data_IF_632984966086
#
_entry.id   IF_632984966086
#
_cell.length_a   1.000
_cell.length_b   1.000
_cell.length_c   1.000
_cell.angle_alpha   90.00
_cell.angle_beta   90.00
_cell.angle_gamma   90.00
#
_symmetry.space_group_name_H-M   'P 1'
#
loop_
_entity.id
_entity.type
_entity.pdbx_description
1 polymer ?
#
# COMPACT_ATOMS: atom_id res chain seq x y z
N UNK A 1 -16.23 -17.04 12.27
CA UNK A 1 -16.31 -16.94 10.96
C UNK A 1 -15.48 -15.58 10.90
N UNK A 2 -16.28 -14.32 10.84
CA UNK A 2 -15.90 -12.80 10.79
C UNK A 2 -13.96 -12.62 10.92
N UNK A 3 -13.93 -13.03 12.49
CA UNK A 3 -12.58 -12.87 13.04
C UNK A 3 -11.33 -13.58 12.13
N UNK A 4 -12.00 -14.57 10.94
CA UNK A 4 -11.21 -15.24 10.49
C UNK A 4 -10.95 -14.60 8.96
N UNK A 5 -11.94 -14.29 8.64
CA UNK A 5 -11.45 -13.44 7.23
C UNK A 5 -10.87 -12.49 7.49
N UNK A 6 -11.28 -11.51 8.61
CA UNK A 6 -10.40 -10.03 9.05
C UNK A 6 -8.73 -10.71 9.37
N UNK A 7 -8.55 -11.98 9.88
CA UNK A 7 -6.89 -11.67 9.35
C UNK A 7 -6.34 -11.79 8.10
N UNK A 8 -6.89 -12.51 7.44
CA UNK A 8 -6.53 -12.89 6.04
C UNK A 8 -6.93 -11.63 5.33
N UNK A 9 -7.85 -10.64 5.37
CA UNK A 9 -7.93 -9.08 4.81
C UNK A 9 -6.66 -8.57 5.33
N UNK A 10 -6.06 -8.39 5.77
CA UNK A 10 -4.97 -7.93 6.70
C UNK A 10 -3.84 -8.55 6.13
N UNK A 11 -3.68 -9.98 5.88
CA UNK A 11 -2.67 -10.63 5.07
C UNK A 11 -2.26 -9.88 3.90
N UNK A 12 -3.84 -9.93 2.71
CA UNK A 12 -3.85 -9.62 1.80
C UNK A 12 -3.64 -8.25 1.35
N UNK A 13 -4.05 -7.33 2.25
CA UNK A 13 -3.61 -6.12 2.25
C UNK A 13 -1.68 -5.79 2.57
N UNK A 14 -1.44 -6.26 3.42
CA UNK A 14 -0.09 -6.73 3.99
C UNK A 14 0.88 -7.12 2.13
N UNK A 15 0.02 -7.93 1.68
CA UNK A 15 0.95 -8.33 0.27
C UNK A 15 0.87 -7.49 -0.64
N UNK A 16 -0.60 -6.82 -1.08
CA UNK A 16 -0.52 -5.88 -1.79
C UNK A 16 0.48 -4.67 -1.86
N UNK A 17 0.18 -4.44 -0.58
CA UNK A 17 1.15 -3.08 -0.56
C UNK A 17 2.69 -3.60 -0.21
N UNK A 18 2.49 -4.27 -0.38
CA UNK A 18 4.64 -4.91 -0.80
C UNK A 18 4.46 -4.87 -2.06
N UNK A 19 4.13 -5.28 -2.84
CA UNK A 19 4.12 -5.39 -4.50
C UNK A 19 3.81 -4.26 -4.80
N UNK A 20 2.83 -3.23 -4.19
CA UNK A 20 2.89 -1.90 -4.65
C UNK A 20 4.12 -0.96 -4.86
N UNK A 21 4.39 -1.23 -3.84
CA UNK A 21 5.87 -0.66 -2.83
C UNK A 21 6.80 -1.45 -3.82
N UNK A 22 7.10 -2.21 -3.61
CA UNK A 22 8.29 -2.58 -4.46
C UNK A 22 8.49 -2.34 -5.68
N UNK A 23 7.33 -2.62 -6.35
CA UNK A 23 7.11 -2.04 -7.84
C UNK A 23 7.48 -0.40 -8.16
N UNK A 24 7.30 0.52 -7.71
CA UNK A 24 7.11 2.04 -7.09
C UNK A 24 8.12 2.37 -6.43
N UNK A 25 9.10 1.48 -6.10
CA UNK A 25 9.99 2.32 -5.15
C UNK A 25 11.12 2.03 -6.57
N UNK A 26 11.43 1.11 -7.22
CA UNK A 26 12.09 0.89 -8.33
C UNK A 26 11.90 1.95 -9.53
N UNK A 27 11.02 2.22 -9.72
CA UNK A 27 10.85 3.91 -10.67
C UNK A 27 11.19 4.73 -9.54
N UNK A 28 10.69 5.33 -8.60
CA UNK A 28 11.10 6.24 -7.79
C UNK A 28 12.73 6.37 -7.75
N UNK A 29 12.92 5.55 -6.90
CA UNK A 29 14.35 5.99 -7.03
C UNK A 29 15.68 5.11 -7.83
N UNK A 30 15.09 4.57 -8.64
CA UNK A 30 16.23 3.51 -9.63
C UNK A 30 16.66 4.66 -10.13
N UNK A 31 16.92 6.15 -10.59
CA UNK A 31 17.68 6.96 -11.17
C UNK A 31 18.86 7.39 -10.42
N UNK A 32 18.35 7.38 -8.70
CA UNK A 32 19.12 8.04 -7.78
C UNK A 32 20.16 7.24 -7.30
N UNK A 33 19.60 5.42 -7.34
CA UNK A 33 20.29 4.58 -7.29
C UNK A 33 21.16 4.25 -8.08
N UNK A 34 21.04 3.98 -9.36
CA UNK A 34 21.60 3.59 -10.80
C UNK A 34 22.68 4.85 -10.88
N UNK A 35 22.85 6.49 -10.10
CA UNK A 35 23.62 7.14 -10.30
C UNK A 35 25.15 7.42 -9.35
N UNK A 36 24.26 6.47 -8.79
CA UNK A 36 25.32 6.69 -6.74
C UNK A 36 25.30 7.57 -6.02
N UNK A 37 24.11 8.62 -6.67
CA UNK A 37 23.73 9.61 -5.33
C UNK A 37 23.02 8.82 -3.72
N UNK A 38 22.34 7.70 -3.94
CA UNK A 38 22.35 7.35 -2.43
C UNK A 38 22.36 5.67 -2.80
N UNK A 39 22.41 5.00 -1.43
CA UNK A 39 22.37 3.38 -1.82
C UNK A 39 21.23 3.17 -1.74
N UNK A 40 21.15 1.79 -2.21
CA UNK A 40 20.19 0.64 -2.33
C UNK A 40 19.27 0.59 -0.79
N UNK A 41 20.42 0.37 0.40
CA UNK A 41 19.30 0.71 1.59
C UNK A 41 18.91 1.71 2.31
N UNK A 42 19.87 2.78 1.46
CA UNK A 42 18.67 4.61 2.13
C UNK A 42 17.74 4.81 1.11
N UNK A 43 17.43 4.08 0.07
CA UNK A 43 16.34 4.55 -0.77
C UNK A 43 15.27 3.80 -0.07
N UNK A 44 15.45 2.52 0.26
CA UNK A 44 14.50 1.27 0.68
C UNK A 44 14.08 1.96 2.50
N UNK A 45 14.82 2.80 2.82
CA UNK A 45 14.70 3.46 4.32
C UNK A 45 14.21 4.93 3.97
N UNK A 46 14.07 5.54 3.12
CA UNK A 46 13.66 6.67 2.46
C UNK A 46 12.24 6.46 2.01
N UNK A 47 12.11 5.24 1.40
CA UNK A 47 10.57 5.02 0.77
C UNK A 47 9.56 4.07 1.70
N UNK A 48 10.17 3.59 2.78
CA UNK A 48 9.67 2.98 3.84
C UNK A 48 9.06 4.33 4.73
N UNK A 49 9.65 5.42 5.14
CA UNK A 49 9.19 6.52 6.19
C UNK A 49 8.40 7.44 4.88
N UNK A 50 8.78 7.52 4.12
CA UNK A 50 7.43 8.39 3.24
C UNK A 50 6.27 7.82 2.53
N UNK A 51 6.27 6.36 2.48
CA UNK A 51 5.11 5.63 2.22
C UNK A 51 4.00 5.58 3.20
N UNK A 52 4.55 5.06 4.60
CA UNK A 52 4.06 5.36 5.97
C UNK A 52 3.78 6.35 6.11
N UNK A 53 4.10 7.44 5.98
CA UNK A 53 3.91 9.10 6.15
C UNK A 53 2.50 9.05 4.93
N UNK A 54 2.62 9.01 3.88
CA UNK A 54 2.04 9.59 3.02
C UNK A 54 0.67 8.60 2.64
N UNK A 55 0.77 7.12 3.70
CA UNK A 55 -0.52 6.59 3.45
C UNK A 55 -1.22 6.91 4.58
N UNK A 56 -0.37 6.91 5.98
CA UNK A 56 -1.27 7.63 7.41
C UNK A 56 -2.05 9.16 6.56
N UNK A 57 -1.33 9.88 5.82
CA UNK A 57 -2.21 11.51 6.03
C UNK A 57 -2.75 11.73 4.81
N UNK A 58 -2.13 11.35 3.27
CA UNK A 58 -3.03 11.90 2.40
C UNK A 58 -3.89 10.53 1.81
N UNK A 59 -3.40 9.15 1.74
CA UNK A 59 -3.67 8.13 1.64
C UNK A 59 -5.00 7.73 1.84
N UNK A 60 -5.51 8.17 3.04
CA UNK A 60 -6.58 8.17 3.83
C UNK A 60 -7.42 8.99 2.63
N UNK A 61 -7.49 9.80 1.85
CA UNK A 61 -8.61 10.21 0.78
C UNK A 61 -9.27 9.39 0.17
N UNK A 62 -7.81 8.94 -0.69
CA UNK A 62 -7.76 7.55 -2.04
C UNK A 62 -8.86 6.45 -1.00
N UNK A 63 -8.82 6.23 0.02
CA UNK A 63 -9.10 4.60 0.44
C UNK A 63 -10.83 4.98 0.90
N UNK A 64 -10.90 6.37 0.96
CA UNK A 64 -12.57 7.13 1.42
C UNK A 64 -13.18 7.38 -0.01
N UNK A 65 -12.60 7.12 -1.15
CA UNK A 65 -12.75 7.57 -2.88
C UNK A 65 -12.92 6.39 -3.07
N UNK A 66 -12.51 5.05 -2.77
CA UNK A 66 -12.06 3.63 -4.02
C UNK A 66 -13.45 2.89 -2.68
N UNK A 67 -13.82 3.40 -1.84
CA UNK A 67 -14.46 2.31 -0.30
C UNK A 67 -15.79 2.94 -0.54
N UNK A 68 -15.97 3.88 -0.88
CA UNK A 68 -17.38 4.74 -0.88
C UNK A 68 -18.08 5.28 -2.21
N UNK A 69 -17.09 5.69 -3.51
CA UNK A 69 -17.84 6.73 -4.34
C UNK A 69 -17.66 6.03 -5.44
N UNK A 70 -16.51 5.18 -6.03
CA UNK A 70 -16.21 4.16 -7.00
C UNK A 70 -17.02 2.61 -6.89
N UNK A 71 -16.94 1.84 -5.34
CA UNK A 71 -18.11 0.80 -5.05
C UNK A 71 -18.65 0.98 -4.34
N UNK A 72 -20.09 0.50 -4.27
CA UNK A 72 -20.86 0.88 -3.36
C UNK A 72 -20.71 0.29 -1.50
N UNK A 73 -20.73 1.13 -0.83
CA UNK A 73 -19.90 0.57 0.74
C UNK A 73 -20.76 -0.55 1.10
N UNK A 74 -22.18 -0.95 0.72
CA UNK A 74 -22.80 -2.28 1.04
C UNK A 74 -22.09 -3.67 0.24
N UNK A 75 -20.94 -3.21 -0.57
CA UNK A 75 -20.56 -4.34 -1.09
C UNK A 75 -19.01 -4.20 -0.87
N UNK A 76 -18.60 -3.47 -0.51
CA UNK A 76 -16.64 -3.32 0.75
C UNK A 76 -16.97 -4.52 1.97
N UNK A 77 -17.97 -5.71 1.76
CA UNK A 77 -17.48 -6.21 2.58
C UNK A 77 -16.30 -7.19 3.05
N UNK A 78 -15.95 -7.72 3.87
CA UNK A 78 -14.19 -8.39 4.22
C UNK A 78 -14.94 -9.85 3.45
N UNK A 79 -15.90 -10.02 3.31
CA UNK A 79 -15.98 -11.29 2.50
C UNK A 79 -15.50 -11.22 0.65
N UNK A 80 -16.00 -10.29 0.47
CA UNK A 80 -15.95 -9.50 -0.97
C UNK A 80 -14.65 -8.58 -1.50
N UNK A 81 -13.93 -8.66 0.18
CA UNK A 81 -12.45 -8.46 -0.18
C UNK A 81 -11.14 -8.93 -0.33
N UNK A 82 -11.84 -10.34 0.45
CA UNK A 82 -10.98 -11.10 0.22
C UNK A 82 -10.77 -12.85 -0.53
N UNK A 83 -12.52 -13.06 -0.74
CA UNK A 83 -13.04 -14.12 -2.22
C UNK A 83 -12.36 -13.33 -3.42
#
# INVERSE_FOLDING_TARGET
>A
MVSLLLVAGIAVAAFVGFNIGGSSTGVAFGPAVGSGSISKTGAAALMTVFAVFGGATAGTNVIETMGGRIVPSSQFTLAASVA
#
